data_IF_859155220227
#
_entry.id   IF_859155220227
#
_cell.length_a   1.000
_cell.length_b   1.000
_cell.length_c   1.000
_cell.angle_alpha   90.00
_cell.angle_beta   90.00
_cell.angle_gamma   90.00
#
_symmetry.space_group_name_H-M   'P 1'
#
loop_
_entity.id
_entity.type
_entity.pdbx_description
1 polymer ?
#
# COMPACT_ATOMS: atom_id res chain seq x y z
N UNK A 1 10.98 -0.69 -33.87
CA UNK A 1 10.46 0.08 -32.85
C UNK A 1 9.59 -0.65 -31.80
N UNK A 2 10.35 -1.40 -30.81
CA UNK A 2 9.38 -2.08 -29.39
C UNK A 2 8.63 -1.16 -28.85
N UNK A 3 7.38 -1.24 -28.80
CA UNK A 3 6.27 -0.95 -27.96
C UNK A 3 6.43 -1.64 -26.73
N UNK A 4 7.50 -0.57 -25.97
CA UNK A 4 7.03 -1.03 -24.64
C UNK A 4 5.74 -0.11 -23.90
N UNK A 5 4.82 -1.44 -24.12
CA UNK A 5 3.76 -1.13 -23.82
C UNK A 5 3.69 -0.75 -22.27
N UNK A 6 3.47 0.36 -21.59
CA UNK A 6 3.15 0.48 -20.13
C UNK A 6 1.49 -0.39 -20.49
N UNK A 7 1.97 -1.39 -19.72
CA UNK A 7 0.82 -2.48 -18.97
C UNK A 7 0.07 -1.58 -18.34
N UNK A 8 -0.64 -0.57 -18.23
CA UNK A 8 -1.98 -0.63 -17.06
C UNK A 8 -1.84 -1.59 -16.10
N UNK A 9 -1.82 -1.55 -14.58
CA UNK A 9 -2.74 -2.15 -13.92
C UNK A 9 -3.87 -2.05 -13.81
N UNK A 10 -4.73 -2.97 -14.10
CA UNK A 10 -6.21 -2.83 -14.26
C UNK A 10 -6.93 -2.87 -12.25
N UNK A 11 -5.84 -2.26 -11.90
CA UNK A 11 -6.71 -1.82 -10.35
C UNK A 11 -8.10 -1.14 -10.25
N UNK A 12 -8.50 -1.37 -9.35
CA UNK A 12 -9.95 -0.89 -9.40
C UNK A 12 -10.21 -0.32 -7.76
N UNK A 13 -10.63 1.25 -7.96
CA UNK A 13 -10.82 1.45 -5.87
C UNK A 13 -11.96 0.50 -5.49
N UNK A 14 -11.53 -0.10 -4.46
CA UNK A 14 -12.12 -1.20 -4.15
C UNK A 14 -14.34 -0.53 -4.02
N UNK A 15 -13.82 0.76 -3.26
CA UNK A 15 -15.98 0.98 -3.70
C UNK A 15 -16.26 1.39 -5.33
N UNK A 16 -15.56 1.16 -5.86
CA UNK A 16 -16.30 1.34 -7.44
C UNK A 16 -16.00 -0.46 -8.14
N UNK A 17 -16.08 -1.13 -7.72
CA UNK A 17 -15.41 -2.99 -7.92
C UNK A 17 -16.80 -3.74 -7.34
N UNK A 18 -17.17 -4.94 -8.08
CA UNK A 18 -17.82 -5.65 -7.38
C UNK A 18 -17.13 -6.67 -6.61
N UNK A 19 -15.89 -6.12 -5.71
CA UNK A 19 -15.40 -7.21 -4.96
C UNK A 19 -16.28 -6.85 -3.53
N UNK A 20 -16.24 -8.37 -2.45
CA UNK A 20 -16.93 -8.37 -1.72
C UNK A 20 -15.51 -8.22 -0.84
N UNK A 21 -15.31 -8.17 0.50
CA UNK A 21 -14.69 -8.47 1.84
C UNK A 21 -15.51 -9.70 1.76
N UNK A 22 -13.98 -10.39 1.94
CA UNK A 22 -14.25 -12.09 2.48
C UNK A 22 -14.28 -11.88 4.41
N UNK A 23 -14.91 -13.30 4.57
CA UNK A 23 -14.90 -13.56 5.65
C UNK A 23 -13.46 -13.37 6.25
N UNK A 24 -13.47 -12.17 7.77
CA UNK A 24 -12.19 -11.94 8.23
C UNK A 24 -11.79 -10.68 7.57
N UNK A 25 -11.57 -9.83 6.30
CA UNK A 25 -11.40 -9.06 6.00
C UNK A 25 -12.36 -7.98 6.43
N UNK A 26 -11.77 -7.32 7.19
CA UNK A 26 -12.42 -5.48 7.63
C UNK A 26 -12.37 -4.58 6.89
N UNK A 27 -13.84 -4.27 6.92
CA UNK A 27 -14.08 -2.24 6.06
C UNK A 27 -12.82 -1.21 7.15
N UNK A 28 -11.59 -1.18 6.51
CA UNK A 28 -10.92 -0.56 7.09
C UNK A 28 -10.82 1.04 6.22
N UNK A 29 -11.92 1.34 5.49
CA UNK A 29 -12.04 2.97 4.84
C UNK A 29 -12.13 3.75 6.33
N UNK A 30 -11.93 4.58 6.15
CA UNK A 30 -11.77 5.72 7.14
C UNK A 30 -10.87 5.38 8.27
N UNK A 31 -10.41 4.32 8.69
CA UNK A 31 -9.38 3.91 9.74
C UNK A 31 -8.44 5.17 9.59
N UNK A 32 -8.27 5.59 11.02
CA UNK A 32 -6.58 6.25 11.10
C UNK A 32 -5.35 5.03 10.66
N UNK A 33 -4.55 5.91 10.30
CA UNK A 33 -3.14 5.45 9.93
C UNK A 33 -2.37 6.33 10.67
N UNK A 34 -1.08 5.00 11.10
CA UNK A 34 -0.45 5.92 12.38
C UNK A 34 1.01 5.29 11.60
N UNK A 35 1.78 5.61 12.46
CA UNK A 35 3.31 4.37 12.41
C UNK A 35 3.62 3.75 13.46
N UNK A 36 4.30 2.79 13.84
CA UNK A 36 5.25 2.52 14.73
C UNK A 36 5.31 3.24 16.02
N UNK A 37 5.59 3.97 15.63
CA UNK A 37 6.02 5.42 17.38
C UNK A 37 4.58 6.06 17.50
N UNK A 38 3.49 5.44 16.94
CA UNK A 38 2.07 5.87 17.62
C UNK A 38 1.61 7.57 16.61
N UNK A 39 2.30 7.77 15.57
CA UNK A 39 2.14 8.84 15.37
C UNK A 39 1.19 9.16 13.91
N UNK A 40 0.74 9.74 14.10
CA UNK A 40 -0.84 10.38 12.70
C UNK A 40 -0.16 10.53 11.47
N UNK A 41 -0.60 9.56 10.68
CA UNK A 41 -0.12 9.67 9.48
C UNK A 41 -1.18 10.32 8.06
N UNK A 42 -2.51 9.72 8.89
CA UNK A 42 -3.79 10.68 7.67
C UNK A 42 -4.56 9.18 8.39
N UNK A 43 -5.83 9.13 7.17
CA UNK A 43 -6.89 8.29 6.79
C UNK A 43 -6.94 7.38 5.91
N UNK A 44 -7.37 6.12 6.04
CA UNK A 44 -7.63 5.38 5.01
C UNK A 44 -8.98 5.91 4.30
N UNK A 45 -8.45 6.24 2.78
CA UNK A 45 -9.52 6.64 1.48
C UNK A 45 -10.31 5.79 1.05
N UNK A 46 -9.36 4.23 0.60
CA UNK A 46 -9.98 3.52 -0.12
C UNK A 46 -9.27 2.17 -0.18
N UNK A 47 -9.22 1.37 -0.75
CA UNK A 47 -7.94 0.20 -1.19
C UNK A 47 -8.21 -0.20 -3.08
N UNK A 48 -6.83 -0.42 -3.36
CA UNK A 48 -6.51 -0.98 -4.78
C UNK A 48 -6.88 -2.26 -5.03
N UNK A 49 -8.08 -2.83 -5.44
CA UNK A 49 -8.00 -4.49 -5.90
C UNK A 49 -7.79 -4.84 -7.15
N UNK A 50 -6.85 -5.84 -7.33
CA UNK A 50 -6.46 -6.36 -8.13
C UNK A 50 -7.09 -7.36 -9.59
N UNK A 51 -8.77 -7.47 -9.74
CA UNK A 51 -9.39 -8.19 -10.38
C UNK A 51 -9.10 -9.06 -10.97
N UNK A 52 -8.05 -9.41 -11.61
CA UNK A 52 -7.44 -10.39 -12.29
C UNK A 52 -6.73 -11.45 -11.39
N UNK A 53 -6.47 -11.14 -10.03
CA UNK A 53 -5.89 -11.77 -9.19
C UNK A 53 -6.87 -12.05 -8.30
N UNK A 54 -7.85 -11.12 -8.09
CA UNK A 54 -8.87 -11.24 -7.00
C UNK A 54 -8.40 -10.92 -5.85
N UNK A 55 -7.63 -9.85 -5.28
CA UNK A 55 -6.56 -9.53 -4.40
C UNK A 55 -6.24 -7.69 -4.37
N UNK A 56 -6.92 -7.43 -2.85
CA UNK A 56 -6.35 -6.05 -2.83
C UNK A 56 -4.54 -5.91 -2.50
N UNK A 57 -4.26 -5.02 -3.34
CA UNK A 57 -2.88 -4.78 -3.49
C UNK A 57 -2.18 -3.04 -2.81
N UNK A 58 -3.11 -2.18 -2.71
CA UNK A 58 -2.60 -1.32 -2.23
C UNK A 58 -3.57 -0.42 -1.14
N UNK A 59 -2.79 0.36 -0.71
CA UNK A 59 -3.81 1.52 0.50
C UNK A 59 -3.67 2.84 -0.17
N UNK A 60 -5.15 3.15 -0.39
CA UNK A 60 -5.30 4.93 -0.71
C UNK A 60 -5.09 5.25 0.70
N UNK A 61 -4.13 6.02 0.84
CA UNK A 61 -4.50 6.97 1.99
C UNK A 61 -3.98 8.23 1.69
N UNK A 62 -4.92 8.88 2.42
CA UNK A 62 -4.80 10.15 2.42
C UNK A 62 -4.30 10.83 3.86
N UNK A 63 -3.14 11.58 3.77
CA UNK A 63 -1.89 12.26 4.55
C UNK A 63 -2.46 13.15 5.09
N UNK A 64 -2.66 13.17 6.37
CA UNK A 64 -2.55 14.57 6.98
C UNK A 64 -1.74 15.87 6.90
N UNK A 65 -1.74 16.97 6.76
CA UNK A 65 -0.98 18.04 6.54
C UNK A 65 0.69 17.45 7.67
N UNK A 66 1.21 16.69 6.93
CA UNK A 66 2.73 16.16 7.36
C UNK A 66 4.05 17.72 7.89
N UNK A 67 3.44 19.00 7.43
CA UNK A 67 3.59 20.34 8.06
C UNK A 67 3.56 21.33 6.23
N UNK A 68 3.45 22.67 6.99
CA UNK A 68 3.31 24.32 6.54
C UNK A 68 2.88 24.19 4.96
N UNK A 69 3.94 23.42 4.49
CA UNK A 69 3.72 23.73 3.03
C UNK A 69 3.32 22.41 2.26
N UNK A 70 2.53 21.22 3.19
CA UNK A 70 2.12 20.43 2.56
C UNK A 70 0.63 20.59 2.03
N UNK A 71 0.01 20.61 0.77
CA UNK A 71 -1.77 20.25 0.48
C UNK A 71 -1.57 18.66 1.06
N UNK A 72 -3.14 18.32 1.35
CA UNK A 72 -3.64 17.13 1.37
C UNK A 72 -3.40 16.25 0.14
N UNK A 73 -2.57 15.53 0.34
CA UNK A 73 -1.90 14.02 -0.72
C UNK A 73 -2.61 12.91 -0.58
N UNK A 74 -3.35 12.65 -1.36
CA UNK A 74 -3.67 10.92 -1.48
C UNK A 74 -2.51 10.55 -2.07
N UNK A 75 -1.60 9.22 -1.51
CA UNK A 75 -0.94 7.84 -1.81
C UNK A 75 -1.44 7.02 -1.80
N UNK A 76 -0.46 6.13 -2.53
CA UNK A 76 -0.76 4.59 -2.29
C UNK A 76 0.25 3.62 -2.01
N UNK A 77 -0.13 3.13 -0.81
CA UNK A 77 1.29 2.28 -0.02
C UNK A 77 0.55 0.81 -0.78
N UNK A 78 1.74 0.26 -0.39
CA UNK A 78 1.92 -1.67 -0.71
C UNK A 78 1.15 -2.02 0.34
N UNK A 79 0.02 -3.17 0.09
CA UNK A 79 -0.70 -3.16 2.05
C UNK A 79 0.04 -4.38 2.48
N UNK A 80 1.40 -4.99 1.90
CA UNK A 80 1.84 -5.91 3.21
C UNK A 80 2.75 -4.93 3.83
N UNK A 81 2.93 -3.86 3.69
CA UNK A 81 3.82 -3.23 4.50
C UNK A 81 2.83 -2.73 5.90
N UNK A 82 1.85 -2.44 5.77
CA UNK A 82 0.84 -2.34 6.57
C UNK A 82 -0.13 -3.21 7.78
N UNK A 83 -0.25 -3.36 9.02
CA UNK A 83 -0.69 -4.42 9.60
C UNK A 83 -1.91 -3.59 10.06
N UNK A 84 -2.89 -4.61 10.71
CA UNK A 84 -4.20 -3.56 11.66
C UNK A 84 -3.57 -3.73 12.80
N UNK A 85 -3.57 -2.62 13.73
CA UNK A 85 -3.97 -2.76 15.34
C UNK A 85 -4.36 -3.83 15.89
N UNK A 86 -4.58 -4.56 16.65
CA UNK A 86 -5.03 -5.46 17.39
C UNK A 86 -6.48 -5.53 17.88
N UNK A 87 -6.48 -4.30 18.44
CA UNK A 87 -7.88 -3.68 19.23
C UNK A 87 -8.70 -2.70 18.82
N UNK A 88 -7.94 -1.90 17.89
CA UNK A 88 -8.39 -0.42 17.64
C UNK A 88 -8.54 -0.75 16.13
N UNK A 89 -9.74 0.36 15.52
CA UNK A 89 -9.66 0.45 13.71
C UNK A 89 -8.48 1.81 13.60
N UNK A 90 -7.36 1.20 13.39
CA UNK A 90 -6.01 1.85 13.22
C UNK A 90 -5.11 0.76 11.92
N UNK A 91 -4.63 1.25 11.21
CA UNK A 91 -3.99 0.78 10.65
C UNK A 91 -2.62 1.21 10.42
N UNK A 92 -1.43 0.37 10.84
CA UNK A 92 0.06 0.95 11.13
C UNK A 92 0.48 0.45 10.08
N UNK A 93 1.57 1.63 9.77
CA UNK A 93 2.48 1.58 8.85
C UNK A 93 4.04 1.34 9.23
N UNK A 94 5.19 1.11 9.04
CA UNK A 94 6.29 1.13 9.49
C UNK A 94 6.87 2.64 9.08
N UNK A 95 7.61 2.49 10.07
CA UNK A 95 8.70 4.56 10.04
C UNK A 95 9.21 4.65 8.87
N UNK A 96 8.16 5.23 8.08
CA UNK A 96 8.23 6.14 7.09
C UNK A 96 8.78 7.32 6.83
N UNK A 97 9.75 7.84 6.61
CA UNK A 97 10.54 9.75 6.74
C UNK A 97 9.27 10.31 5.64
N UNK A 98 9.33 11.40 6.23
CA UNK A 98 8.21 12.35 5.77
C UNK A 98 8.85 12.96 4.45
N UNK A 99 10.18 13.00 4.43
CA UNK A 99 10.94 12.88 2.94
C UNK A 99 10.17 11.98 1.64
N UNK A 100 9.80 10.59 1.94
CA UNK A 100 9.68 9.31 1.36
C UNK A 100 8.19 10.13 1.17
N UNK A 101 7.21 10.08 1.99
CA UNK A 101 5.55 10.72 1.79
C UNK A 101 5.53 11.92 0.69
N UNK A 102 6.83 12.59 0.91
CA UNK A 102 6.88 13.70 -0.25
C UNK A 102 6.91 13.37 -1.33
N UNK A 103 7.76 12.34 -1.63
CA UNK A 103 8.11 12.17 -2.94
C UNK A 103 7.30 10.79 -3.60
N UNK A 104 6.93 10.52 -2.93
CA UNK A 104 5.87 9.29 -3.39
C UNK A 104 4.54 9.76 -4.54
N UNK A 105 4.53 9.38 -5.67
CA UNK A 105 3.52 10.05 -6.41
C UNK A 105 2.11 10.37 -5.92
N UNK A 106 1.51 11.74 -6.61
CA UNK A 106 0.04 11.15 -5.81
C UNK A 106 -0.46 10.54 -6.50
N UNK A 107 -1.67 10.18 -6.04
CA UNK A 107 -2.91 9.29 -6.25
C UNK A 107 -4.12 10.05 -6.97
N UNK A 108 -4.35 9.27 -8.30
CA UNK A 108 -5.22 10.18 -9.75
C UNK A 108 -5.25 8.52 -9.77
N UNK A 109 -7.04 8.55 -9.70
CA UNK A 109 -7.97 7.16 -10.00
C UNK A 109 -7.48 6.73 -11.68
N UNK A 110 -7.41 6.00 -12.00
CA UNK A 110 -7.29 5.10 -12.97
C UNK A 110 -5.95 5.27 -14.04
N UNK A 111 -5.31 6.44 -13.22
CA UNK A 111 -3.61 6.28 -13.88
C UNK A 111 -2.65 5.60 -12.61
N UNK A 112 -2.59 4.46 -12.47
CA UNK A 112 -1.89 3.53 -11.68
C UNK A 112 -1.63 2.65 -12.99
N UNK A 113 -0.25 3.06 -13.14
CA UNK A 113 0.66 1.93 -14.05
C UNK A 113 1.95 1.35 -13.67
N UNK A 114 2.53 0.33 -14.54
CA UNK A 114 3.92 -0.28 -13.89
C UNK A 114 4.88 0.49 -13.38
N UNK A 115 4.51 1.73 -14.14
CA UNK A 115 5.90 2.63 -13.92
C UNK A 115 5.75 3.66 -12.32
N UNK A 116 4.14 3.71 -12.06
CA UNK A 116 3.76 4.48 -10.79
C UNK A 116 4.22 3.59 -9.83
N UNK A 117 3.86 2.05 -9.88
CA UNK A 117 4.33 0.94 -9.01
C UNK A 117 5.72 0.70 -8.90
N UNK A 118 6.63 1.08 -9.92
CA UNK A 118 7.77 0.90 -9.71
C UNK A 118 8.54 2.25 -9.10
N UNK A 119 7.87 3.30 -9.09
CA UNK A 119 8.29 4.45 -8.78
C UNK A 119 8.45 4.18 -6.89
N UNK A 120 6.67 3.81 -6.85
CA UNK A 120 6.43 3.46 -5.15
C UNK A 120 7.33 2.28 -4.45
N UNK A 121 7.46 1.76 -5.49
CA UNK A 121 8.43 0.76 -4.87
C UNK A 121 9.86 1.35 -4.54
N UNK A 122 10.66 1.94 -5.66
CA UNK A 122 11.88 2.72 -5.50
C UNK A 122 11.92 3.56 -3.94
N UNK A 123 10.45 3.85 -4.16
CA UNK A 123 10.69 5.65 -2.19
C UNK A 123 10.81 4.77 -1.33
N UNK A 124 9.96 3.62 -0.96
CA UNK A 124 9.42 2.98 0.23
C UNK A 124 10.05 1.73 0.29
N UNK A 125 10.66 1.20 -0.61
CA UNK A 125 11.71 0.32 -0.73
C UNK A 125 13.39 0.63 -0.68
N UNK A 126 13.16 1.66 -0.06
CA UNK A 126 14.64 2.23 0.19
C UNK A 126 15.72 2.69 1.39
N UNK A 127 15.19 1.94 2.26
CA UNK A 127 16.00 1.41 3.30
C UNK A 127 17.58 0.18 2.82
N UNK A 128 18.30 0.76 3.34
CA UNK A 128 20.20 0.26 3.17
C UNK A 128 20.03 -1.37 2.75
N UNK A 129 19.30 -2.30 3.58
CA UNK A 129 18.44 -3.58 3.62
C UNK A 129 17.81 -3.99 2.68
N UNK A 130 17.01 -3.22 1.67
CA UNK A 130 16.42 -3.64 0.52
C UNK A 130 16.85 -3.67 -0.41
N UNK A 131 18.13 -3.02 -0.43
CA UNK A 131 18.65 -2.52 -1.52
C UNK A 131 19.79 -4.06 -2.15
N UNK A 132 19.77 -5.12 -0.46
CA UNK A 132 20.73 -6.40 -0.96
C UNK A 132 19.87 -7.70 -1.22
N UNK A 133 19.04 -7.38 -1.20
CA UNK A 133 17.51 -8.17 -1.97
C UNK A 133 17.05 -7.96 -3.42
N UNK A 134 16.94 -6.64 -3.73
CA UNK A 134 15.98 -6.49 -5.29
C UNK A 134 16.96 -6.72 -5.97
N UNK A 135 18.67 -6.55 -5.90
CA UNK A 135 19.23 -6.93 -7.17
C UNK A 135 19.04 -7.93 -8.11
N UNK A 136 18.43 -9.05 -8.03
CA UNK A 136 18.55 -10.29 -8.69
C UNK A 136 17.05 -10.38 -8.81
N UNK A 137 15.92 -9.72 -9.01
CA UNK A 137 14.44 -9.92 -9.06
C UNK A 137 13.75 -8.52 -9.96
N UNK A 138 14.34 -8.81 -11.18
CA UNK A 138 13.39 -8.23 -12.37
C UNK A 138 12.63 -9.00 -13.25
N UNK A 139 11.98 -8.64 -13.73
CA UNK A 139 10.76 -8.73 -15.17
C UNK A 139 9.68 -10.05 -15.02
N UNK A 140 8.61 -9.93 -13.95
CA UNK A 140 7.56 -10.19 -14.00
C UNK A 140 6.84 -9.53 -12.97
N UNK A 141 5.37 -9.09 -13.54
CA UNK A 141 4.30 -8.68 -12.71
C UNK A 141 3.81 -9.83 -12.13
N UNK A 142 3.87 -11.11 -12.21
CA UNK A 142 3.26 -12.16 -11.42
C UNK A 142 4.26 -11.98 -10.34
N UNK A 143 5.61 -12.38 -10.85
CA UNK A 143 6.44 -11.91 -9.55
C UNK A 143 6.70 -11.18 -8.36
N UNK A 144 6.32 -9.79 -8.95
CA UNK A 144 6.66 -8.59 -8.23
C UNK A 144 5.32 -8.55 -7.29
N UNK A 145 4.15 -8.87 -8.05
CA UNK A 145 2.90 -9.42 -6.76
C UNK A 145 3.43 -10.60 -5.75
N UNK A 146 3.97 -11.75 -5.91
CA UNK A 146 4.59 -12.35 -4.96
C UNK A 146 5.20 -12.23 -3.92
N UNK A 147 5.68 -10.75 -4.12
CA UNK A 147 6.54 -10.57 -2.98
C UNK A 147 5.91 -10.10 -1.65
N UNK A 148 6.34 -10.52 -0.25
CA UNK A 148 5.70 -10.19 1.01
C UNK A 148 4.60 -8.79 1.25
N UNK A 149 5.46 -7.81 0.43
CA UNK A 149 4.97 -6.47 0.44
C UNK A 149 3.50 -6.78 -0.03
N UNK A 150 2.77 -7.39 -1.09
CA UNK A 150 1.79 -7.46 -1.39
C UNK A 150 0.68 -8.41 -0.37
N UNK A 151 1.58 -9.14 0.39
CA UNK A 151 0.55 -9.94 1.36
C UNK A 151 -0.25 -9.87 2.04
N UNK A 152 -1.91 -9.88 1.67
CA UNK A 152 -3.21 -9.06 2.26
C UNK A 152 -3.08 -10.20 3.78
N UNK A 153 -2.41 -11.53 4.08
CA UNK A 153 -2.71 -12.16 4.77
C UNK A 153 -1.88 -11.90 6.16
N UNK A 154 -0.68 -10.92 6.05
CA UNK A 154 0.11 -10.91 6.76
C UNK A 154 -0.82 -9.26 7.25
N UNK A 155 -1.44 -8.34 6.95
CA UNK A 155 -2.12 -7.03 7.04
C UNK A 155 -3.44 -7.59 8.01
N UNK A 156 -4.04 -8.80 7.67
CA UNK A 156 -5.20 -9.12 8.24
C UNK A 156 -4.85 -10.08 9.48
N UNK A 157 -3.75 -10.39 10.13
CA UNK A 157 -3.25 -11.20 11.07
C UNK A 157 -3.41 -10.63 12.30
N UNK A 158 -4.15 -10.17 12.67
CA UNK A 158 -4.77 -9.64 14.02
C UNK A 158 -4.33 -10.75 15.04
N UNK A 159 -2.63 -10.44 15.31
CA UNK A 159 -2.13 -11.49 16.44
C UNK A 159 -2.74 -12.46 17.30
N UNK A 160 -3.31 -13.26 17.02
CA UNK A 160 -3.75 -14.50 18.18
C UNK A 160 -2.63 -14.55 18.94
N UNK A 161 -2.17 -13.77 19.36
CA UNK A 161 -1.30 -14.27 21.00
C UNK A 161 -2.32 -14.75 21.92
N UNK A 162 -2.10 -16.50 21.46
CA UNK A 162 -2.95 -16.95 22.59
C UNK A 162 -2.47 -17.12 23.90
N UNK A 163 -2.08 -16.50 24.62
CA UNK A 163 -1.88 -16.86 26.08
C UNK A 163 -2.00 -17.83 26.38
N UNK A 164 -1.45 -18.95 26.62
CA UNK A 164 -1.37 -20.41 27.38
C UNK A 164 -0.69 -20.19 28.74
#
# INVERSE_FOLDING_TARGET
MENQGNTYSELQELSNSDYKLTAGEADIKGWTVQNESETQIGKVRDLLFDPINNAVRYLIIDLDDLGVDMESKGVIIPIGLAHLHEREDIVILPNIHTDQFKALPYYVSGEVDQNVENEIRTIIGSPAALRLEEKIVELDVAEFYNHHHFDKAQFYNRDRKIHL
#
